data_IF_111378940400
#
_entry.id   IF_111378940400
#
_cell.length_a   1.000
_cell.length_b   1.000
_cell.length_c   1.000
_cell.angle_alpha   90.00
_cell.angle_beta   90.00
_cell.angle_gamma   90.00
#
_symmetry.space_group_name_H-M   'P 1'
#
loop_
_entity.id
_entity.type
_entity.pdbx_description
1 polymer ?
#
# COMPACT_ATOMS: atom_id res chain seq x y z
N UNK A 1 0.56 9.22 21.31
CA UNK A 1 0.14 8.06 21.57
C UNK A 1 0.01 7.19 19.77
N UNK A 2 0.61 6.61 19.37
CA UNK A 2 -0.01 6.22 17.75
C UNK A 2 -1.12 4.94 18.05
N UNK A 3 -1.59 5.44 17.02
CA UNK A 3 -3.22 4.69 17.02
C UNK A 3 -3.09 3.84 15.98
N UNK A 4 -1.82 2.51 15.80
CA UNK A 4 -2.15 1.52 15.03
C UNK A 4 -2.76 0.29 15.19
N UNK A 5 -3.50 0.02 14.02
CA UNK A 5 -3.93 -1.59 14.47
C UNK A 5 -2.60 -2.94 14.38
N UNK A 6 -1.07 -2.15 14.25
CA UNK A 6 -0.37 -3.18 13.98
C UNK A 6 0.67 -2.71 14.80
N UNK A 7 0.61 -3.20 16.33
CA UNK A 7 2.03 -3.43 17.06
C UNK A 7 3.47 -4.01 16.70
N UNK A 8 4.47 -3.17 16.38
CA UNK A 8 5.54 -3.88 15.91
C UNK A 8 6.18 -4.01 17.15
N UNK A 9 6.97 -5.37 17.73
CA UNK A 9 8.00 -5.42 19.08
C UNK A 9 9.35 -5.92 17.90
N UNK A 10 9.95 -4.48 18.20
CA UNK A 10 11.21 -4.60 18.07
C UNK A 10 12.16 -5.00 18.91
N UNK A 11 13.12 -5.87 18.86
CA UNK A 11 13.82 -6.64 19.89
C UNK A 11 14.70 -5.79 20.68
N UNK A 12 14.79 -5.81 22.00
CA UNK A 12 15.58 -5.22 22.44
C UNK A 12 16.96 -4.66 22.19
N UNK A 13 17.44 -3.63 22.02
CA UNK A 13 18.73 -3.34 21.81
C UNK A 13 19.96 -4.46 22.96
N UNK A 14 21.12 -5.58 22.36
CA UNK A 14 21.54 -5.97 23.25
C UNK A 14 22.67 -5.25 22.95
N UNK A 15 22.61 -4.13 24.50
CA UNK A 15 23.60 -3.19 24.29
C UNK A 15 24.68 -2.58 23.09
N UNK A 16 23.95 -1.22 22.76
CA UNK A 16 25.13 -0.27 22.12
C UNK A 16 25.01 -0.38 20.83
N UNK A 17 23.95 -0.87 20.09
CA UNK A 17 23.70 -0.64 18.55
C UNK A 17 23.07 0.62 18.52
N UNK A 18 23.47 2.06 17.59
CA UNK A 18 22.82 2.90 17.51
C UNK A 18 21.23 2.59 17.00
N UNK A 19 20.16 3.44 17.10
CA UNK A 19 18.69 2.46 16.48
C UNK A 19 18.85 3.02 15.17
N UNK A 20 19.55 4.25 15.46
CA UNK A 20 19.46 5.01 13.30
C UNK A 20 20.85 3.90 12.64
N UNK A 21 21.33 3.10 13.01
CA UNK A 21 22.36 2.66 12.07
C UNK A 21 21.76 1.36 12.64
N UNK A 22 21.22 0.83 12.87
CA UNK A 22 21.03 -0.50 13.41
C UNK A 22 19.02 -0.82 12.83
N UNK A 23 19.31 -1.60 11.83
CA UNK A 23 18.07 -1.86 10.85
C UNK A 23 17.66 -3.61 12.02
N UNK A 24 16.29 -3.59 12.80
CA UNK A 24 16.13 -4.38 13.73
C UNK A 24 15.15 -5.56 12.58
N UNK A 25 14.94 -5.45 11.22
CA UNK A 25 14.52 -6.30 10.29
C UNK A 25 15.38 -6.48 9.75
N UNK A 26 15.48 -7.97 9.55
CA UNK A 26 16.63 -8.19 8.52
C UNK A 26 16.09 -8.33 6.81
N UNK A 27 16.94 -8.10 6.08
CA UNK A 27 16.40 -8.41 4.61
C UNK A 27 15.01 -9.09 4.23
N UNK A 28 14.95 -10.09 4.44
CA UNK A 28 13.86 -11.20 4.43
C UNK A 28 12.45 -10.50 5.04
N UNK A 29 12.74 -10.18 6.42
CA UNK A 29 11.72 -9.42 6.38
C UNK A 29 11.17 -8.37 6.46
N UNK A 30 12.43 -7.17 5.44
CA UNK A 30 11.81 -6.26 5.33
C UNK A 30 10.66 -6.59 3.74
N UNK A 31 11.58 -7.73 3.15
CA UNK A 31 10.96 -7.93 1.97
C UNK A 31 9.38 -8.68 2.06
N UNK A 32 9.24 -9.52 3.17
CA UNK A 32 7.95 -9.83 3.35
C UNK A 32 6.96 -8.46 3.79
N UNK A 33 7.19 -7.64 4.54
CA UNK A 33 6.38 -6.84 5.31
C UNK A 33 6.16 -5.56 3.96
N UNK A 34 6.85 -5.35 3.06
CA UNK A 34 6.97 -4.79 1.72
C UNK A 34 6.01 -5.62 0.97
N UNK A 35 6.08 -6.36 0.15
CA UNK A 35 5.52 -7.67 -0.10
C UNK A 35 3.33 -7.54 0.49
N UNK A 36 3.26 -7.87 1.97
CA UNK A 36 1.91 -7.91 2.38
C UNK A 36 1.40 -6.25 2.14
N UNK A 37 2.45 -5.58 2.61
CA UNK A 37 1.65 -3.82 2.58
C UNK A 37 1.13 -3.53 0.91
N UNK A 38 2.14 -4.08 0.21
CA UNK A 38 1.90 -3.91 -1.29
C UNK A 38 0.50 -5.04 -1.66
N UNK A 39 0.32 -6.06 -1.47
CA UNK A 39 -0.76 -6.60 -1.23
C UNK A 39 -1.84 -6.15 -0.88
N UNK A 40 -1.88 -5.39 0.26
CA UNK A 40 -3.31 -4.94 0.87
C UNK A 40 -3.25 -3.89 0.21
N UNK A 41 -2.85 -2.67 0.20
CA UNK A 41 -2.45 -1.57 -0.32
C UNK A 41 -3.28 -1.67 -2.19
N UNK A 42 -3.09 -2.92 -2.79
CA UNK A 42 -3.34 -3.29 -3.99
C UNK A 42 -4.71 -3.53 -3.73
N UNK A 43 -5.38 -4.14 -2.97
CA UNK A 43 -6.67 -5.02 -2.93
C UNK A 43 -7.41 -3.52 -2.65
N UNK A 44 -7.36 -3.01 -1.61
CA UNK A 44 -8.02 -1.80 -1.06
C UNK A 44 -7.78 -0.82 -2.18
N UNK A 45 -7.30 -0.50 -3.01
CA UNK A 45 -7.46 0.42 -3.96
C UNK A 45 -8.28 0.18 -5.28
N UNK A 46 -8.27 -1.24 -5.55
CA UNK A 46 -9.23 -1.96 -6.49
C UNK A 46 -10.52 -2.09 -6.08
N UNK A 47 -10.61 -2.35 -4.91
CA UNK A 47 -11.79 -2.22 -4.14
C UNK A 47 -12.34 -0.91 -4.17
N UNK A 48 -12.04 -0.20 -4.00
CA UNK A 48 -12.49 1.61 -3.70
C UNK A 48 -12.62 1.92 -5.20
N UNK A 49 -11.76 1.92 -5.81
CA UNK A 49 -12.01 1.91 -7.32
C UNK A 49 -13.14 1.51 -7.91
N UNK A 50 -13.38 0.54 -7.59
CA UNK A 50 -14.51 -0.21 -8.50
C UNK A 50 -15.83 0.09 -7.71
N UNK A 51 -15.94 0.28 -6.26
CA UNK A 51 -17.38 1.04 -5.48
C UNK A 51 -17.49 1.91 -6.22
N UNK A 52 -16.48 3.09 -6.11
CA UNK A 52 -16.90 4.62 -6.50
C UNK A 52 -17.13 4.53 -7.93
N UNK A 53 -16.84 3.20 -9.02
CA UNK A 53 -17.28 3.79 -10.27
C UNK A 53 -18.43 3.35 -10.59
N UNK A 54 -19.07 2.28 -9.52
CA UNK A 54 -20.12 1.52 -9.93
C UNK A 54 -21.49 1.97 -8.98
N UNK A 55 -21.14 2.04 -7.69
CA UNK A 55 -21.98 2.53 -6.82
C UNK A 55 -22.45 4.18 -6.51
N UNK A 56 -20.89 4.88 -6.45
CA UNK A 56 -20.97 5.84 -6.57
C UNK A 56 -20.89 7.01 -8.21
N UNK A 57 -20.66 6.30 -9.25
CA UNK A 57 -20.33 6.94 -10.67
C UNK A 57 -19.74 7.79 -11.04
N UNK A 58 -18.34 7.48 -9.89
CA UNK A 58 -17.05 8.63 -10.02
C UNK A 58 -16.03 7.99 -10.83
N UNK A 59 -15.44 8.59 -11.45
CA UNK A 59 -14.84 8.49 -12.62
C UNK A 59 -13.47 7.76 -11.88
N UNK A 60 -12.90 6.70 -12.13
CA UNK A 60 -11.72 5.97 -11.89
C UNK A 60 -10.35 7.16 -11.95
N UNK A 61 -10.03 8.11 -12.20
CA UNK A 61 -9.27 9.06 -12.63
C UNK A 61 -9.55 9.73 -11.14
N UNK A 62 -10.31 10.63 -11.14
CA UNK A 62 -10.96 10.80 -9.83
C UNK A 62 -10.67 10.17 -8.48
N UNK A 63 -11.05 9.27 -8.63
CA UNK A 63 -11.24 7.80 -7.21
C UNK A 63 -9.32 7.52 -7.42
N UNK A 64 -8.59 7.38 -8.38
CA UNK A 64 -7.28 7.64 -8.06
C UNK A 64 -6.62 8.19 -7.31
N UNK A 65 -7.09 9.59 -7.85
CA UNK A 65 -6.20 11.17 -7.14
C UNK A 65 -6.55 11.25 -5.55
N UNK A 66 -7.83 10.67 -5.56
CA UNK A 66 -8.60 10.63 -3.88
C UNK A 66 -7.78 9.90 -3.07
N UNK A 67 -7.68 8.72 -3.38
CA UNK A 67 -6.52 7.58 -2.99
C UNK A 67 -5.08 7.74 -2.81
N UNK A 68 -4.03 8.48 -3.51
CA UNK A 68 -3.32 8.66 -3.64
C UNK A 68 -3.29 9.89 -2.38
N UNK A 69 -3.93 11.10 -2.72
CA UNK A 69 -4.18 11.93 -1.56
C UNK A 69 -4.42 11.86 -0.07
N UNK A 70 -5.30 10.76 0.15
CA UNK A 70 -5.56 9.80 1.49
C UNK A 70 -4.53 9.23 1.95
N UNK A 71 -3.81 9.05 1.31
CA UNK A 71 -2.48 8.16 1.76
C UNK A 71 -1.56 8.64 1.93
N UNK A 72 -1.40 10.09 1.35
CA UNK A 72 -0.53 11.10 1.26
C UNK A 72 1.19 10.82 0.28
N UNK A 73 0.49 9.58 -1.24
CA UNK A 73 1.56 8.94 -1.50
C UNK A 73 2.04 9.91 -3.22
N UNK A 74 1.36 11.35 -3.20
CA UNK A 74 1.68 11.96 -4.07
C UNK A 74 2.77 12.25 -4.74
N UNK A 75 3.85 12.38 -4.08
CA UNK A 75 5.14 12.78 -3.71
C UNK A 75 6.15 11.08 -4.48
N UNK A 76 5.52 10.32 -3.59
CA UNK A 76 5.59 8.99 -4.14
C UNK A 76 5.61 7.60 -5.11
N UNK A 77 4.63 8.11 -5.64
CA UNK A 77 3.55 7.34 -6.89
C UNK A 77 3.40 7.80 -7.59
N UNK A 78 3.41 7.27 -9.33
CA UNK A 78 2.64 7.71 -10.40
C UNK A 78 1.16 7.00 -10.29
N UNK A 79 0.35 8.20 -10.54
CA UNK A 79 -1.11 7.50 -10.64
C UNK A 79 -1.14 6.79 -11.95
N UNK A 80 -0.34 7.28 -12.76
CA UNK A 80 -0.20 6.32 -14.47
C UNK A 80 -0.11 4.84 -13.94
N UNK A 81 0.55 4.79 -13.32
CA UNK A 81 1.46 3.35 -13.16
C UNK A 81 0.21 2.11 -11.85
N UNK A 82 -0.56 3.28 -11.53
CA UNK A 82 -1.26 2.43 -10.39
C UNK A 82 -2.67 1.78 -11.65
N UNK A 83 -2.65 2.86 -12.18
CA UNK A 83 -3.84 2.84 -13.58
C UNK A 83 -3.72 1.88 -14.54
N UNK A 84 -2.77 1.37 -14.89
CA UNK A 84 -2.22 0.76 -15.90
C UNK A 84 -2.05 -0.95 -14.86
N UNK A 85 -1.73 -0.93 -13.39
CA UNK A 85 -1.77 -2.07 -12.40
C UNK A 85 -3.25 -2.50 -12.02
N UNK A 86 -4.12 -1.75 -12.03
CA UNK A 86 -5.53 -1.64 -12.18
C UNK A 86 -5.87 -2.30 -13.39
N UNK A 87 -5.48 -2.16 -14.64
CA UNK A 87 -6.31 -2.34 -15.76
C UNK A 87 -6.04 -4.01 -16.55
N UNK A 88 -4.75 -4.29 -16.02
CA UNK A 88 -3.88 -5.43 -15.79
C UNK A 88 -4.69 -6.45 -15.30
N UNK A 89 -5.05 -6.35 -14.11
CA UNK A 89 -5.36 -7.24 -13.08
C UNK A 89 -7.36 -7.05 -13.61
N UNK A 90 -8.38 -6.32 -13.97
CA UNK A 90 -8.88 -6.02 -14.05
C UNK A 90 -9.38 -7.53 -15.74
N UNK A 91 -8.28 -6.85 -16.01
CA UNK A 91 -8.23 -8.17 -17.14
C UNK A 91 -7.78 -9.42 -17.13
N UNK A 92 -7.95 -9.77 -16.10
CA UNK A 92 -7.16 -11.12 -15.24
C UNK A 92 -8.64 -11.48 -14.99
N UNK A 93 -8.97 -10.74 -14.37
CA UNK A 93 -10.45 -10.97 -13.70
C UNK A 93 -11.76 -11.62 -14.87
N UNK A 94 -11.98 -10.81 -15.53
CA UNK A 94 -13.07 -11.08 -17.19
C UNK A 94 -12.55 -12.54 -17.50
N UNK A 95 -10.97 -12.78 -17.28
CA UNK A 95 -10.56 -14.32 -17.91
C UNK A 95 -10.82 -15.52 -17.18
N UNK A 96 -11.31 -15.16 -15.97
CA UNK A 96 -12.10 -16.58 -14.87
C UNK A 96 -13.73 -16.26 -14.82
#
# INVERSE_FOLDING_TARGET
KETGNITFVLPSPRQGKNPEIYNYFGQDSIFIIEKEIEVEMKAELYSFLLENKFKNGVMYIKSMHEFVVKYDMEESVEEESLMRGFQRWRKKMKKI
#
